data_IF_681968773001
#
_entry.id   IF_681968773001
#
_cell.length_a   1.000
_cell.length_b   1.000
_cell.length_c   1.000
_cell.angle_alpha   90.00
_cell.angle_beta   90.00
_cell.angle_gamma   90.00
#
_symmetry.space_group_name_H-M   'P 1'
#
loop_
_entity.id
_entity.type
_entity.pdbx_description
1 polymer ?
#
# COMPACT_ATOMS: atom_id res chain seq x y z
N UNK A 1 -12.02 6.07 -2.03
CA UNK A 1 -11.78 4.56 -1.23
C UNK A 1 -10.06 5.51 -0.55
N UNK A 2 -9.58 4.41 0.38
CA UNK A 2 -8.62 4.47 0.93
C UNK A 2 -7.44 3.21 0.37
N UNK A 3 -6.86 3.56 -0.01
CA UNK A 3 -5.76 2.54 -0.66
C UNK A 3 -4.51 2.45 -0.18
N UNK A 4 -3.80 1.52 0.20
CA UNK A 4 -2.72 1.40 0.86
C UNK A 4 -1.66 0.28 -0.10
N UNK A 5 -0.49 0.41 -0.22
CA UNK A 5 0.04 0.66 -1.21
C UNK A 5 1.81 0.54 -1.12
N UNK A 6 2.28 -0.75 -1.31
CA UNK A 6 4.09 -1.09 -1.17
C UNK A 6 4.92 -0.21 -2.43
N UNK A 7 5.88 -0.59 -1.88
CA UNK A 7 6.92 -0.70 -3.45
C UNK A 7 6.34 -1.05 -4.12
N UNK A 8 6.81 -0.38 -5.54
CA UNK A 8 6.52 -1.80 -7.06
C UNK A 8 6.78 -3.12 -6.83
N UNK A 9 8.45 -3.46 -5.91
CA UNK A 9 8.66 -5.05 -6.37
C UNK A 9 8.53 -5.56 -5.02
N UNK A 10 7.43 -5.68 -4.52
CA UNK A 10 6.78 -5.98 -3.13
C UNK A 10 7.54 -7.25 -2.66
N UNK A 11 8.19 -6.65 -1.29
CA UNK A 11 8.70 -7.96 -0.31
C UNK A 11 7.81 -8.73 0.50
N UNK A 12 8.15 -9.09 1.33
CA UNK A 12 7.11 -9.28 2.24
C UNK A 12 7.01 -8.15 3.14
N UNK A 13 7.59 -7.23 3.82
CA UNK A 13 7.09 -6.29 4.54
C UNK A 13 6.03 -4.82 3.51
N UNK A 14 6.44 -4.99 2.88
CA UNK A 14 5.43 -4.12 1.72
C UNK A 14 4.09 -4.56 1.25
N UNK A 15 3.93 -5.95 1.53
CA UNK A 15 2.86 -6.58 1.77
C UNK A 15 1.64 -6.88 2.71
N UNK A 16 2.47 -7.17 3.64
CA UNK A 16 2.37 -7.56 4.95
C UNK A 16 1.67 -6.09 5.84
N UNK A 17 2.12 -5.31 5.39
CA UNK A 17 2.12 -4.10 6.06
C UNK A 17 0.81 -3.37 5.77
N UNK A 18 0.51 -3.38 4.40
CA UNK A 18 -0.59 -3.01 3.60
C UNK A 18 -1.45 -2.89 4.54
N UNK A 19 -1.67 -4.96 4.41
CA UNK A 19 -3.18 -5.60 5.42
C UNK A 19 -2.84 -5.39 6.96
N UNK A 20 -1.97 -5.30 7.77
CA UNK A 20 -1.74 -5.10 9.02
C UNK A 20 -2.47 -3.96 9.33
N UNK A 21 -1.55 -2.68 8.26
CA UNK A 21 -2.19 -1.38 8.37
C UNK A 21 -3.73 -0.79 7.91
N UNK A 22 -4.05 -1.19 7.42
CA UNK A 22 -5.62 -1.51 6.76
C UNK A 22 -6.38 -1.75 8.43
N UNK A 23 -6.08 -2.81 8.81
CA UNK A 23 -6.79 -3.54 9.56
C UNK A 23 -6.90 -2.81 11.11
N UNK A 24 -5.94 -2.23 11.48
CA UNK A 24 -5.11 -1.45 12.55
C UNK A 24 -6.16 0.21 12.41
N UNK A 25 -5.77 0.88 11.32
CA UNK A 25 -6.53 1.96 10.90
C UNK A 25 -8.39 1.45 11.31
N UNK A 26 -8.82 0.45 10.48
CA UNK A 26 -10.29 0.24 10.59
C UNK A 26 -10.31 -0.12 11.69
N UNK A 27 -9.74 -0.33 13.13
CA UNK A 27 -9.80 -0.89 14.59
C UNK A 27 -10.22 0.12 15.02
N UNK A 28 -9.00 1.36 14.87
CA UNK A 28 -9.06 2.58 15.68
C UNK A 28 -10.26 3.38 14.99
N UNK A 29 -11.20 2.90 13.90
CA UNK A 29 -12.05 4.25 13.32
C UNK A 29 -11.24 5.43 12.65
N UNK A 30 -10.18 5.40 12.13
CA UNK A 30 -9.23 6.59 12.18
C UNK A 30 -9.81 7.14 10.63
N UNK A 31 -10.35 6.60 10.08
CA UNK A 31 -10.92 7.04 8.50
C UNK A 31 -12.62 6.45 8.19
N UNK A 32 -13.06 6.97 7.86
CA UNK A 32 -14.55 6.56 7.47
C UNK A 32 -15.08 6.06 6.23
N UNK A 33 -13.73 6.23 5.15
CA UNK A 33 -13.64 5.68 3.97
C UNK A 33 -13.39 4.09 3.82
N UNK A 34 -13.54 3.52 3.31
CA UNK A 34 -12.93 1.82 3.20
C UNK A 34 -11.29 1.94 2.75
N UNK A 35 -10.74 0.83 3.26
CA UNK A 35 -9.80 0.74 3.47
C UNK A 35 -9.05 -0.73 2.75
N UNK A 36 -8.94 -0.54 1.48
CA UNK A 36 -8.01 -1.42 0.54
C UNK A 36 -6.77 -1.29 0.66
N UNK A 37 -6.17 -2.35 0.93
CA UNK A 37 -4.74 -3.09 0.68
C UNK A 37 -4.17 -3.79 -0.24
N UNK A 38 -3.69 -3.15 -0.96
CA UNK A 38 -3.26 -3.70 -2.63
C UNK A 38 -1.54 -4.33 -2.35
N UNK A 39 -1.71 -5.04 -3.41
CA UNK A 39 -0.27 -5.35 -3.78
C UNK A 39 0.70 -4.87 -4.94
N UNK A 40 1.34 -4.32 -5.22
CA UNK A 40 2.34 -2.89 -5.94
C UNK A 40 2.96 -4.18 -7.65
N UNK A 41 2.74 -5.05 -7.37
CA UNK A 41 3.40 -6.46 -7.96
C UNK A 41 3.48 -8.22 -7.67
N UNK A 42 4.00 -8.74 -8.49
CA UNK A 42 3.79 -10.05 -7.83
C UNK A 42 4.76 -10.35 -7.02
N UNK A 43 4.21 -11.10 -5.56
CA UNK A 43 4.13 -11.05 -4.57
C UNK A 43 5.83 -12.20 -4.37
N UNK A 44 7.06 -12.29 -3.68
CA UNK A 44 8.10 -12.94 -3.86
C UNK A 44 7.56 -14.32 -3.27
N UNK A 45 8.50 -15.85 -3.36
CA UNK A 45 7.91 -16.87 -2.76
C UNK A 45 8.15 -17.00 -1.18
N UNK A 46 8.57 -15.79 -0.64
CA UNK A 46 8.66 -15.79 0.93
C UNK A 46 7.05 -15.13 1.17
N UNK A 47 6.88 -14.03 0.68
CA UNK A 47 5.50 -13.48 0.95
C UNK A 47 4.34 -14.55 0.73
N UNK A 48 4.42 -15.88 -0.66
CA UNK A 48 3.61 -16.23 -0.91
C UNK A 48 3.54 -17.40 0.60
N UNK A 49 4.51 -17.98 1.05
CA UNK A 49 5.24 -19.07 1.81
C UNK A 49 3.99 -18.21 3.15
N UNK A 50 4.81 -17.04 3.42
CA UNK A 50 4.00 -16.49 4.55
C UNK A 50 2.55 -16.01 4.88
N UNK A 51 1.94 -15.93 3.18
CA UNK A 51 0.70 -15.78 3.59
C UNK A 51 -0.19 -16.69 3.57
N UNK A 52 -0.04 -17.99 2.77
CA UNK A 52 -0.44 -19.40 2.75
C UNK A 52 -0.35 -19.92 3.86
N UNK A 53 0.69 -19.78 4.79
CA UNK A 53 1.16 -20.49 6.09
C UNK A 53 0.21 -20.24 7.03
N UNK A 54 -0.11 -18.42 7.06
CA UNK A 54 -0.92 -18.23 7.92
C UNK A 54 -2.31 -18.17 7.46
N UNK A 55 -2.91 -18.43 6.46
CA UNK A 55 -4.08 -19.11 5.46
C UNK A 55 -4.98 -17.22 5.37
N UNK A 56 -3.99 -16.21 4.83
CA UNK A 56 -3.89 -15.12 4.60
C UNK A 56 -4.32 -14.85 3.32
N UNK A 57 -5.13 -13.86 2.90
CA UNK A 57 -5.32 -14.07 1.37
C UNK A 57 -4.44 -12.66 0.83
N UNK A 58 -3.68 -12.94 -0.06
CA UNK A 58 -2.60 -11.78 -0.64
C UNK A 58 -3.73 -10.61 -0.77
N UNK A 59 -3.15 -9.57 -0.73
CA UNK A 59 -3.94 -8.43 -1.53
C UNK A 59 -4.10 -8.60 -2.95
N UNK A 60 -5.40 -8.08 -3.78
CA UNK A 60 -5.29 -7.62 -5.37
C UNK A 60 -4.43 -7.10 -5.63
N UNK A 61 -3.61 -6.90 -6.81
CA UNK A 61 -2.68 -6.09 -7.48
C UNK A 61 -3.18 -5.41 -7.99
N UNK A 62 -2.41 -4.22 -8.14
CA UNK A 62 -3.23 -2.68 -8.43
C UNK A 62 -3.36 -2.65 -9.68
N UNK A 63 -2.70 -3.50 -10.59
CA UNK A 63 -3.35 -3.38 -11.86
C UNK A 63 -4.04 -3.76 -12.34
N UNK A 64 -4.77 -4.80 -11.58
CA UNK A 64 -6.70 -5.22 -11.51
C UNK A 64 -7.34 -4.04 -11.22
N UNK A 65 -6.93 -2.81 -10.15
CA UNK A 65 -7.90 -1.67 -9.82
C UNK A 65 -7.46 -0.44 -10.63
N UNK A 66 -8.76 0.73 -11.01
CA UNK A 66 -9.00 1.84 -11.63
C UNK A 66 -8.91 2.39 -10.67
N UNK A 67 -8.49 3.17 -10.56
CA UNK A 67 -8.44 4.90 -9.39
C UNK A 67 -9.13 5.62 -10.33
N UNK A 68 -9.60 6.12 -9.33
CA UNK A 68 -10.51 7.83 -9.49
C UNK A 68 -9.58 8.90 -8.68
N UNK A 69 -9.71 10.39 -9.50
CA UNK A 69 -9.38 11.38 -8.48
C UNK A 69 -9.84 11.69 -7.85
N UNK A 70 -10.77 10.80 -6.88
CA UNK A 70 -11.20 11.54 -5.55
C UNK A 70 -10.37 10.11 -4.15
N UNK A 71 -9.76 9.23 -5.20
CA UNK A 71 -9.32 7.91 -4.67
C UNK A 71 -7.94 8.62 -3.66
N UNK A 72 -8.13 8.31 -2.52
CA UNK A 72 -6.54 8.57 -1.56
C UNK A 72 -5.92 7.03 -1.09
N UNK A 73 -4.75 7.82 -1.35
CA UNK A 73 -3.37 6.77 -1.37
C UNK A 73 -2.61 6.87 -0.06
N UNK A 74 -2.44 5.83 0.67
CA UNK A 74 -1.23 5.66 1.86
C UNK A 74 -0.30 4.79 1.39
N UNK A 75 0.99 5.61 1.47
CA UNK A 75 2.44 4.78 0.96
C UNK A 75 3.10 3.99 2.32
N UNK A 76 3.03 2.99 2.32
CA UNK A 76 3.52 1.69 3.22
C UNK A 76 5.24 1.45 2.86
N UNK A 77 5.94 1.39 3.76
CA UNK A 77 7.07 0.83 3.40
C UNK A 77 8.25 1.47 2.21
N UNK A 78 7.61 2.69 1.54
CA UNK A 78 8.43 3.52 0.56
C UNK A 78 7.75 4.87 0.82
N UNK A 79 9.22 5.59 0.04
CA UNK A 79 8.70 7.47 0.01
C UNK A 79 8.92 7.30 -1.48
N UNK A 80 9.78 6.96 -1.94
CA UNK A 80 11.15 7.64 -3.35
C UNK A 80 10.05 7.14 -4.57
N UNK A 81 10.43 7.78 -5.76
CA UNK A 81 9.29 8.07 -6.98
C UNK A 81 9.69 6.92 -7.90
N UNK A 82 11.40 6.58 -7.67
CA UNK A 82 11.68 5.56 -8.27
C UNK A 82 10.52 4.33 -8.34
N UNK A 83 10.31 3.65 -6.12
CA UNK A 83 9.69 3.07 -6.15
C UNK A 83 7.92 2.86 -5.90
N UNK A 84 7.27 4.03 -6.95
CA UNK A 84 5.93 4.13 -6.26
C UNK A 84 5.11 3.91 -7.59
N UNK A 85 4.38 3.07 -7.92
CA UNK A 85 3.55 2.82 -8.92
C UNK A 85 3.00 4.42 -9.49
N UNK A 86 3.16 4.02 -10.88
CA UNK A 86 2.60 5.12 -12.14
C UNK A 86 0.65 5.27 -12.07
N UNK A 87 0.65 4.54 -11.96
CA UNK A 87 -1.28 4.51 -11.65
C UNK A 87 -1.85 5.46 -10.80
N UNK A 88 -1.06 5.65 -9.73
CA UNK A 88 -1.51 6.45 -8.69
C UNK A 88 -1.58 7.73 -8.76
N UNK A 89 -2.32 8.67 -8.73
CA UNK A 89 -2.09 10.26 -7.94
C UNK A 89 -1.40 10.54 -6.76
N UNK A 90 -0.46 10.91 -6.91
CA UNK A 90 0.66 11.60 -6.05
C UNK A 90 0.12 12.62 -5.28
N UNK A 91 -0.78 13.53 -5.85
CA UNK A 91 -1.77 15.08 -4.60
C UNK A 91 -2.62 14.04 -4.15
N UNK A 92 -2.66 12.85 -4.15
CA UNK A 92 -3.58 12.19 -3.02
C UNK A 92 -3.17 11.45 -2.47
N UNK A 93 -1.92 11.26 -2.22
CA UNK A 93 -1.28 10.97 -0.62
C UNK A 93 -1.35 11.43 0.06
N UNK A 94 -1.63 10.72 1.35
CA UNK A 94 -2.74 11.15 2.77
C UNK A 94 -1.80 10.86 4.10
N UNK A 95 -1.03 9.82 3.66
CA UNK A 95 -0.14 9.31 4.70
C UNK A 95 0.98 8.57 3.88
N UNK A 96 2.05 8.44 4.94
CA UNK A 96 3.32 7.67 5.00
C UNK A 96 3.07 6.57 5.72
N UNK A 97 3.62 5.19 5.84
CA UNK A 97 3.99 4.97 6.58
C UNK A 97 5.83 4.02 6.38
N UNK A 98 6.75 4.25 6.62
CA UNK A 98 7.66 4.04 5.85
C UNK A 98 9.11 4.33 7.01
N UNK A 99 10.25 3.54 7.13
CA UNK A 99 11.64 3.22 8.29
C UNK A 99 12.78 3.45 6.92
N UNK A 100 12.57 3.67 5.62
CA UNK A 100 13.88 3.89 4.56
C UNK A 100 14.33 4.91 4.58
N UNK A 101 15.18 5.76 4.05
CA UNK A 101 15.71 6.91 3.99
C UNK A 101 14.37 8.45 3.38
N UNK A 102 14.27 9.05 3.61
CA UNK A 102 13.22 10.32 3.15
C UNK A 102 14.00 11.07 1.67
N UNK A 103 13.34 10.58 1.03
CA UNK A 103 13.31 11.52 -0.50
C UNK A 103 12.13 11.70 -1.03
N UNK A 104 10.91 12.34 -0.60
CA UNK A 104 9.55 12.91 -0.59
C UNK A 104 9.74 14.03 -1.83
N UNK A 105 9.06 13.83 -3.22
CA UNK A 105 8.97 14.81 -4.32
C UNK A 105 7.72 15.15 -4.43
N UNK A 106 6.58 15.04 -3.94
CA UNK A 106 5.21 15.28 -3.81
C UNK A 106 4.36 16.57 -3.01
N UNK A 107 3.52 17.42 -3.10
CA UNK A 107 3.33 18.22 -2.71
C UNK A 107 2.40 17.90 -1.12
N UNK A 108 2.01 17.07 -0.62
CA UNK A 108 1.66 16.46 0.61
C UNK A 108 1.77 15.12 0.83
N UNK A 109 1.39 14.56 2.02
CA UNK A 109 0.43 14.37 2.90
C UNK A 109 0.10 15.88 3.49
#
# INVERSE_FOLDING_TARGET
MIYLIGHKSPDLDAVAATVEYADFLTKIKRYKEDLIPLCAGEPNIETQFVFEKFGIQIPQNISEVSFTNTDQIILVDHNEEAQRVESINNDNVVEIVDHHKININFTKP
#
